data_IF_256692193158
#
_entry.id   IF_256692193158
#
_cell.length_a   1.000
_cell.length_b   1.000
_cell.length_c   1.000
_cell.angle_alpha   90.00
_cell.angle_beta   90.00
_cell.angle_gamma   90.00
#
_symmetry.space_group_name_H-M   'P 1'
#
loop_
_entity.id
_entity.type
_entity.pdbx_description
1 polymer ?
#
# COMPACT_ATOMS: atom_id res chain seq x y z
N UNK A 1 -2.56 -1.64 33.69
CA UNK A 1 -1.32 -2.46 33.22
C UNK A 1 -1.74 -3.38 31.92
N UNK A 2 -1.29 -3.07 31.08
CA UNK A 2 -1.94 -3.18 29.87
C UNK A 2 -1.35 -4.68 29.23
N UNK A 3 -1.87 -5.57 29.17
CA UNK A 3 -1.71 -6.89 28.81
C UNK A 3 -2.65 -7.17 27.51
N UNK A 4 -1.71 -7.75 26.19
CA UNK A 4 -2.19 -7.32 24.87
C UNK A 4 -1.84 -5.48 24.02
N UNK A 5 -1.19 -4.99 23.86
CA UNK A 5 -1.12 -4.30 22.57
C UNK A 5 -0.69 -4.82 21.54
N UNK A 6 -1.10 -4.41 20.47
CA UNK A 6 -0.69 -4.58 18.89
C UNK A 6 1.02 -4.59 18.95
N UNK A 7 1.41 -5.78 18.34
CA UNK A 7 2.86 -5.78 18.94
C UNK A 7 3.67 -4.67 18.12
N UNK A 8 3.06 -4.24 16.58
CA UNK A 8 3.70 -3.48 15.62
C UNK A 8 3.30 -2.24 15.97
N UNK A 9 2.33 -1.51 16.79
CA UNK A 9 2.25 -0.21 17.54
C UNK A 9 1.27 0.53 16.01
N UNK A 10 1.01 -0.11 15.18
CA UNK A 10 0.12 -0.03 13.95
C UNK A 10 -0.86 -0.36 14.16
N UNK A 11 -1.98 0.24 14.41
CA UNK A 11 -3.56 0.71 14.91
C UNK A 11 -4.66 0.47 14.02
N UNK A 12 -3.78 1.52 12.98
CA UNK A 12 -4.90 1.66 11.36
C UNK A 12 -4.46 0.54 10.47
N UNK A 13 -5.85 0.56 9.61
CA UNK A 13 -5.53 -0.60 8.42
C UNK A 13 -4.65 0.11 7.38
N UNK A 14 -3.49 -0.79 6.67
CA UNK A 14 -2.63 -0.44 5.89
C UNK A 14 -3.08 0.38 4.99
N UNK A 15 -4.37 -0.35 3.99
CA UNK A 15 -4.80 -0.32 3.15
C UNK A 15 -6.24 0.66 3.05
N UNK A 16 -6.44 1.66 2.69
CA UNK A 16 -7.57 2.22 2.42
C UNK A 16 -8.26 1.62 1.51
N UNK A 17 -9.40 0.65 1.87
CA UNK A 17 -10.60 0.06 0.78
C UNK A 17 -11.74 1.10 0.39
N UNK A 18 -12.37 1.07 -0.93
CA UNK A 18 -13.68 1.55 -0.84
C UNK A 18 -14.37 1.23 0.14
N UNK A 19 -15.72 1.98 0.70
CA UNK A 19 -16.89 1.52 1.01
C UNK A 19 -18.12 1.35 0.49
N UNK A 20 -19.11 0.34 0.62
CA UNK A 20 -19.94 0.14 -0.07
C UNK A 20 -21.28 0.99 0.92
N UNK A 21 -21.81 1.95 0.61
CA UNK A 21 -23.03 2.81 0.49
C UNK A 21 -24.16 1.62 0.41
N UNK A 22 -25.47 1.55 0.89
CA UNK A 22 -26.71 0.85 0.45
C UNK A 22 -27.66 2.34 0.55
N UNK A 23 -29.02 2.36 -0.37
CA UNK A 23 -29.94 3.45 -0.51
C UNK A 23 -30.50 3.41 1.11
N UNK A 24 -30.86 2.61 1.71
CA UNK A 24 -31.13 2.74 3.36
C UNK A 24 -30.05 3.16 4.26
N UNK A 25 -29.07 3.60 4.28
CA UNK A 25 -28.17 4.01 4.61
C UNK A 25 -26.93 3.38 5.66
N UNK A 26 -27.58 1.76 4.84
CA UNK A 26 -26.00 1.09 5.21
C UNK A 26 -24.77 1.11 5.10
N UNK A 27 -23.76 1.02 5.52
CA UNK A 27 -22.36 1.27 5.10
C UNK A 27 -21.73 0.02 5.12
N UNK A 28 -21.09 -0.47 4.30
CA UNK A 28 -20.36 -2.00 4.86
C UNK A 28 -18.86 -1.34 4.03
N UNK A 29 -17.77 -1.71 5.37
CA UNK A 29 -16.42 -1.09 5.00
C UNK A 29 -15.62 -2.83 5.45
N UNK A 30 -15.02 -2.85 4.57
CA UNK A 30 -14.01 -4.52 4.42
C UNK A 30 -12.83 -4.56 3.97
N UNK A 31 -12.12 -3.52 4.70
CA UNK A 31 -10.40 -3.39 4.14
C UNK A 31 -9.57 -4.66 5.00
N UNK A 32 -8.81 -4.68 3.82
CA UNK A 32 -7.70 -5.98 4.15
C UNK A 32 -6.96 -5.23 5.30
N UNK A 33 -6.67 -6.11 6.25
CA UNK A 33 -5.83 -6.01 7.56
C UNK A 33 -5.01 -6.88 7.73
N UNK A 34 -3.52 -6.69 8.29
CA UNK A 34 -2.93 -7.68 9.30
C UNK A 34 -2.97 -7.21 10.73
N UNK A 35 -2.91 -7.76 10.82
CA UNK A 35 -2.93 -7.59 12.92
C UNK A 35 -2.07 -8.36 13.17
N UNK A 36 -1.10 -8.07 14.55
CA UNK A 36 0.03 -8.88 15.26
C UNK A 36 -0.23 -8.63 16.44
N UNK A 37 -0.87 -9.53 17.52
CA UNK A 37 -1.39 -9.42 18.46
C UNK A 37 0.38 -10.18 19.26
N UNK A 38 0.78 -9.24 20.74
CA UNK A 38 1.40 -9.98 21.55
C UNK A 38 0.43 -10.86 22.06
N UNK A 39 1.21 -11.95 22.49
CA UNK A 39 0.52 -12.78 23.74
C UNK A 39 1.65 -13.78 24.24
N UNK A 40 1.46 -14.27 25.35
CA UNK A 40 2.17 -15.10 26.48
C UNK A 40 2.27 -16.15 25.85
N UNK A 41 3.52 -17.04 26.00
CA UNK A 41 3.63 -18.41 25.46
C UNK A 41 4.18 -19.20 26.54
N UNK A 42 3.32 -20.21 26.94
CA UNK A 42 2.85 -21.42 27.88
C UNK A 42 3.91 -22.62 27.96
N UNK A 43 5.21 -23.02 27.91
CA UNK A 43 5.88 -24.07 27.50
C UNK A 43 5.80 -25.35 28.72
N UNK A 44 4.67 -25.11 29.42
CA UNK A 44 4.36 -26.50 30.56
C UNK A 44 4.83 -27.51 30.10
N UNK A 45 3.84 -27.63 29.10
CA UNK A 45 3.32 -28.92 27.79
C UNK A 45 4.09 -28.89 26.55
N UNK A 46 4.95 -28.09 26.67
CA UNK A 46 5.86 -28.55 25.07
C UNK A 46 6.40 -29.86 24.86
N UNK A 47 6.23 -30.54 23.28
CA UNK A 47 5.41 -29.65 22.28
C UNK A 47 4.06 -29.70 21.60
N UNK A 48 3.09 -30.08 22.80
CA UNK A 48 1.53 -30.08 22.75
C UNK A 48 1.00 -29.06 23.61
N UNK A 49 1.92 -28.28 23.62
CA UNK A 49 1.26 -26.59 24.41
C UNK A 49 0.48 -25.93 23.82
N UNK A 50 -0.86 -25.05 24.00
CA UNK A 50 -1.74 -24.57 23.87
C UNK A 50 -1.78 -22.92 23.99
N UNK A 51 -1.48 -22.10 23.54
CA UNK A 51 -1.37 -20.91 23.40
C UNK A 51 -2.97 -20.03 23.16
N UNK A 52 -2.88 -19.21 24.19
CA UNK A 52 -4.06 -18.46 24.22
C UNK A 52 -3.40 -17.29 24.03
N UNK A 53 -3.84 -16.49 22.47
CA UNK A 53 -3.57 -15.08 22.17
C UNK A 53 -4.99 -14.38 21.76
N UNK A 54 -4.93 -13.09 22.65
CA UNK A 54 -6.06 -12.15 22.62
C UNK A 54 -5.82 -11.54 21.38
N UNK A 55 -7.24 -10.80 20.83
CA UNK A 55 -7.33 -9.73 20.47
C UNK A 55 -8.36 -8.70 20.52
N UNK A 56 -8.30 -7.81 21.18
CA UNK A 56 -9.03 -6.65 21.34
C UNK A 56 -9.09 -5.83 20.25
N UNK A 57 -10.37 -5.23 19.88
CA UNK A 57 -10.90 -4.44 18.91
C UNK A 57 -11.83 -3.41 19.82
N UNK A 58 -11.57 -2.26 19.42
CA UNK A 58 -12.22 -1.03 20.01
C UNK A 58 -12.06 0.23 18.94
N UNK A 59 -13.19 1.44 19.25
CA UNK A 59 -12.71 2.97 18.73
C UNK A 59 -11.84 3.19 19.50
N UNK A 60 -10.90 3.93 19.31
CA UNK A 60 -9.63 5.41 19.91
C UNK A 60 -10.22 6.55 19.83
N UNK A 61 -11.16 6.52 18.81
CA UNK A 61 -11.55 8.10 19.57
C UNK A 61 -13.26 7.89 19.73
N UNK A 62 -14.12 7.16 19.86
CA UNK A 62 -15.39 7.04 20.27
C UNK A 62 -15.51 6.04 21.22
N UNK A 63 -16.01 6.87 22.58
CA UNK A 63 -16.90 5.96 23.48
C UNK A 63 -17.73 5.44 23.69
N UNK A 64 -18.26 4.17 24.53
CA UNK A 64 -19.59 3.37 24.45
C UNK A 64 -20.47 4.26 23.98
N UNK A 65 -21.00 4.94 24.60
CA UNK A 65 -22.50 5.94 24.55
C UNK A 65 -22.55 6.52 23.50
N UNK A 66 -21.46 6.91 22.29
CA UNK A 66 -21.62 7.13 20.72
C UNK A 66 -21.46 6.09 19.67
N UNK A 67 -20.27 4.74 20.02
CA UNK A 67 -20.33 3.98 19.12
C UNK A 67 -20.38 2.37 19.76
N UNK A 68 -21.43 1.96 19.72
CA UNK A 68 -21.47 0.30 19.83
C UNK A 68 -20.49 -0.28 19.02
N UNK A 69 -19.67 -1.89 19.59
CA UNK A 69 -19.60 -2.52 18.70
C UNK A 69 -19.74 -3.82 18.97
N UNK A 70 -20.75 -4.34 17.47
CA UNK A 70 -21.22 -5.45 17.89
C UNK A 70 -20.59 -6.45 16.57
N UNK A 71 -20.79 -7.82 16.93
CA UNK A 71 -20.23 -8.86 15.59
C UNK A 71 -21.38 -8.84 14.52
N UNK A 72 -20.97 -8.86 13.35
CA UNK A 72 -21.33 -8.42 12.08
C UNK A 72 -22.60 -9.60 11.91
N UNK A 73 -24.18 -9.64 11.66
CA UNK A 73 -24.88 -10.55 11.70
C UNK A 73 -25.19 -11.50 13.30
N UNK A 74 -24.35 -10.92 14.39
CA UNK A 74 -24.80 -11.83 15.67
C UNK A 74 -24.15 -13.33 15.70
N UNK A 75 -23.11 -13.68 14.49
CA UNK A 75 -22.15 -14.42 14.42
C UNK A 75 -21.28 -14.29 15.95
N UNK A 76 -21.93 -15.41 16.65
CA UNK A 76 -20.84 -16.24 17.90
C UNK A 76 -19.22 -17.20 17.12
N UNK A 77 -19.09 -17.17 16.21
CA UNK A 77 -17.45 -17.30 15.19
C UNK A 77 -17.66 -16.53 14.92
N UNK A 78 -16.40 -16.75 14.25
CA UNK A 78 -15.04 -16.48 13.14
C UNK A 78 -15.64 -17.43 12.43
N UNK A 79 -15.86 -17.06 11.08
CA UNK A 79 -16.10 -17.40 9.43
C UNK A 79 -14.56 -17.63 9.19
N UNK A 80 -14.02 -19.33 9.07
CA UNK A 80 -13.35 -19.82 8.57
C UNK A 80 -13.06 -19.74 7.29
N UNK A 81 -13.85 -20.48 6.29
CA UNK A 81 -14.75 -20.45 4.72
C UNK A 81 -12.69 -20.20 3.78
N UNK A 82 -12.85 -19.15 4.04
CA UNK A 82 -11.54 -18.48 3.90
C UNK A 82 -10.39 -18.73 4.66
N UNK A 83 -10.01 -19.65 5.20
CA UNK A 83 -8.77 -19.38 6.46
C UNK A 83 -7.94 -20.59 5.49
N UNK A 84 -6.73 -20.13 5.49
CA UNK A 84 -5.19 -20.97 5.00
C UNK A 84 -4.84 -21.56 6.52
N UNK A 85 -4.85 -22.82 6.31
CA UNK A 85 -4.14 -24.04 7.65
C UNK A 85 -2.66 -23.76 7.75
N UNK A 86 -2.41 -23.27 9.30
CA UNK A 86 -1.32 -23.39 9.59
C UNK A 86 -0.94 -24.43 9.36
N UNK A 87 0.95 -24.57 9.22
CA UNK A 87 1.56 -25.79 9.56
C UNK A 87 2.08 -26.25 10.71
N UNK A 88 2.27 -25.27 11.62
CA UNK A 88 2.73 -25.09 13.02
C UNK A 88 1.36 -25.22 13.95
N UNK A 89 0.45 -24.57 13.72
CA UNK A 89 -0.34 -23.87 14.64
C UNK A 89 -2.09 -24.62 14.30
N UNK A 90 -2.88 -25.20 15.27
CA UNK A 90 -4.39 -25.83 14.69
C UNK A 90 -4.73 -24.75 15.50
N UNK A 91 -6.01 -24.33 14.58
CA UNK A 91 -7.08 -23.35 15.74
C UNK A 91 -7.73 -24.10 16.59
N UNK A 92 -7.79 -24.54 17.59
CA UNK A 92 -8.71 -25.03 18.53
C UNK A 92 -9.79 -24.27 18.92
N UNK A 93 -9.99 -22.72 19.55
CA UNK A 93 -11.31 -22.39 19.82
C UNK A 93 -11.48 -20.80 19.46
N UNK A 94 -11.82 -19.68 19.02
CA UNK A 94 -12.13 -18.57 19.43
C UNK A 94 -13.17 -18.18 20.18
N UNK A 95 -13.02 -17.97 21.39
CA UNK A 95 -14.10 -17.79 22.34
C UNK A 95 -14.59 -16.10 22.42
N UNK A 96 -15.70 -15.68 22.24
CA UNK A 96 -15.57 -14.60 22.22
C UNK A 96 -15.64 -13.67 23.57
N UNK A 97 -15.02 -13.20 24.13
CA UNK A 97 -15.72 -11.84 25.27
C UNK A 97 -16.26 -10.59 25.14
N UNK A 98 -17.44 -10.00 25.35
CA UNK A 98 -17.87 -9.23 25.47
C UNK A 98 -16.84 -8.52 27.13
N UNK A 99 -15.87 -7.11 26.66
CA UNK A 99 -15.38 -6.48 28.20
C UNK A 99 -16.85 -5.60 28.58
N UNK A 100 -17.93 -6.25 29.37
CA UNK A 100 -19.50 -5.89 29.62
C UNK A 100 -18.50 -4.15 30.28
N UNK A 101 -18.42 -3.11 30.23
CA UNK A 101 -17.83 -1.73 30.23
C UNK A 101 -18.05 -1.25 31.72
N UNK A 102 -17.89 -2.17 32.43
CA UNK A 102 -17.59 -1.50 33.84
C UNK A 102 -15.63 -1.09 34.28
N UNK A 103 -15.02 -1.10 33.39
CA UNK A 103 -13.85 -0.64 33.04
C UNK A 103 -13.74 0.68 32.35
N UNK A 104 -15.49 1.48 32.46
CA UNK A 104 -15.34 2.70 32.00
C UNK A 104 -14.36 3.91 32.82
N UNK A 105 -13.29 3.68 32.11
CA UNK A 105 -12.11 4.99 32.25
C UNK A 105 -12.68 6.28 32.26
N UNK A 106 -13.53 6.76 33.42
CA UNK A 106 -14.14 8.20 33.52
C UNK A 106 -13.37 8.77 33.48
N UNK A 107 -12.51 9.28 32.21
CA UNK A 107 -11.82 9.91 31.64
C UNK A 107 -11.87 11.18 31.96
N UNK A 108 -11.17 11.54 33.09
CA UNK A 108 -11.26 12.97 33.99
C UNK A 108 -11.02 13.98 33.05
N UNK A 109 -11.73 15.58 33.26
CA UNK A 109 -12.33 16.58 32.62
C UNK A 109 -10.49 16.84 32.03
N UNK A 110 -9.65 16.49 32.70
CA UNK A 110 -7.66 16.53 32.17
C UNK A 110 -8.07 15.62 31.09
N UNK A 111 -8.13 14.55 31.29
CA UNK A 111 -7.59 13.46 30.10
C UNK A 111 -8.20 13.49 29.04
N UNK A 112 -9.49 14.24 28.91
CA UNK A 112 -10.27 14.41 27.96
C UNK A 112 -9.29 15.49 27.24
N UNK A 113 -9.32 16.68 27.56
CA UNK A 113 -7.97 17.85 27.21
C UNK A 113 -6.45 17.05 26.57
N UNK A 114 -6.04 16.01 27.20
CA UNK A 114 -4.95 15.41 26.82
C UNK A 114 -5.49 14.47 25.80
N UNK A 115 -6.72 14.05 25.42
CA UNK A 115 -6.50 12.97 24.53
C UNK A 115 -6.98 13.80 23.23
N UNK A 116 -7.63 15.37 23.46
CA UNK A 116 -7.99 16.30 22.29
C UNK A 116 -6.56 16.87 21.81
N UNK A 117 -5.77 17.58 22.98
CA UNK A 117 -3.78 17.60 22.24
C UNK A 117 -3.41 16.36 21.42
N UNK A 118 -3.48 15.03 22.10
CA UNK A 118 -2.95 13.79 21.07
C UNK A 118 -3.51 13.79 19.92
N UNK A 119 -4.95 13.83 19.68
CA UNK A 119 -5.43 14.14 18.91
C UNK A 119 -4.84 15.21 17.69
N UNK A 120 -5.13 15.85 17.85
CA UNK A 120 -4.53 17.05 17.03
C UNK A 120 -3.01 16.87 17.04
N UNK A 121 -2.05 16.02 17.53
CA UNK A 121 -0.99 15.31 17.30
C UNK A 121 -0.93 14.51 16.35
N UNK A 122 -1.60 13.58 16.53
CA UNK A 122 -1.66 12.61 15.82
C UNK A 122 -1.72 12.77 14.66
N UNK A 123 -3.35 13.81 14.14
CA UNK A 123 -3.70 14.32 12.87
C UNK A 123 -3.16 15.02 12.05
N UNK A 124 -1.88 15.53 12.61
CA UNK A 124 -0.76 15.97 12.35
C UNK A 124 0.54 15.63 11.71
N UNK A 125 0.93 14.21 12.39
CA UNK A 125 1.87 13.22 11.82
C UNK A 125 0.93 12.64 11.06
N UNK A 126 -0.28 11.88 10.68
CA UNK A 126 -0.42 11.30 10.13
C UNK A 126 -0.95 11.73 8.34
N UNK A 127 -0.41 13.29 8.97
CA UNK A 127 -0.94 14.33 7.47
C UNK A 127 0.59 14.21 6.72
N UNK A 128 1.92 14.60 7.58
CA UNK A 128 2.74 14.37 7.43
C UNK A 128 3.34 13.30 6.97
N UNK A 129 2.96 11.97 7.52
CA UNK A 129 3.39 10.53 7.44
C UNK A 129 2.60 10.11 5.74
N UNK A 130 1.50 10.27 5.49
CA UNK A 130 0.73 10.66 4.14
C UNK A 130 1.79 11.46 2.83
N UNK A 131 2.27 12.53 3.53
CA UNK A 131 2.85 13.39 2.38
C UNK A 131 4.04 12.73 1.68
N UNK A 132 4.51 12.13 3.54
CA UNK A 132 6.05 11.32 3.17
C UNK A 132 6.03 10.24 2.22
N UNK A 133 5.46 9.48 2.35
CA UNK A 133 4.89 8.09 1.86
C UNK A 133 4.93 8.63 0.19
N UNK A 134 3.77 9.61 -0.49
CA UNK A 134 3.64 9.66 -1.98
C UNK A 134 5.16 10.33 -2.05
N UNK A 135 5.58 11.54 -1.42
CA UNK A 135 6.75 11.81 -1.53
C UNK A 135 7.83 10.49 -1.60
N UNK A 136 8.45 9.96 -1.00
CA UNK A 136 9.57 8.78 -1.21
C UNK A 136 8.64 7.28 -2.49
N UNK A 137 7.77 7.76 -2.34
CA UNK A 137 6.99 6.97 -3.93
C UNK A 137 7.42 7.50 -5.68
N UNK A 138 7.53 8.78 -5.17
CA UNK A 138 7.69 9.68 -6.30
C UNK A 138 9.72 9.91 -6.52
N UNK A 139 9.59 9.53 -5.20
CA UNK A 139 11.75 9.76 -5.34
C UNK A 139 12.15 8.40 -6.28
N UNK A 140 11.77 7.55 -5.80
CA UNK A 140 12.09 6.10 -6.61
C UNK A 140 11.18 5.79 -7.85
N UNK A 141 10.39 6.69 -8.19
CA UNK A 141 9.94 6.89 -9.44
C UNK A 141 10.79 8.08 -10.45
N UNK A 142 11.29 8.80 -9.90
CA UNK A 142 13.13 9.74 -10.21
C UNK A 142 13.73 9.23 -10.86
N UNK A 143 14.44 7.90 -10.62
CA UNK A 143 15.49 7.81 -10.90
C UNK A 143 14.78 6.49 -12.21
N UNK A 144 13.90 5.89 -12.25
CA UNK A 144 13.14 5.06 -13.49
C UNK A 144 12.85 6.37 -14.28
N UNK A 145 12.81 7.28 -14.30
CA UNK A 145 12.14 8.45 -15.06
C UNK A 145 13.95 9.02 -16.03
N UNK A 146 14.58 9.22 -14.92
CA UNK A 146 15.82 9.63 -15.54
C UNK A 146 16.97 8.21 -16.55
N UNK A 147 16.15 6.91 -16.17
CA UNK A 147 16.78 6.13 -16.92
C UNK A 147 16.29 5.82 -18.55
N UNK A 148 14.60 5.73 -18.17
CA UNK A 148 13.92 5.94 -19.25
C UNK A 148 13.98 6.90 -20.56
N UNK A 149 14.34 8.42 -19.89
CA UNK A 149 14.95 9.66 -21.33
C UNK A 149 16.18 9.32 -21.85
N UNK A 150 17.14 8.69 -21.08
CA UNK A 150 18.29 8.32 -22.08
C UNK A 150 18.11 6.68 -22.67
N UNK A 151 17.50 5.99 -22.33
CA UNK A 151 17.18 4.61 -23.14
C UNK A 151 16.36 4.95 -24.60
N UNK A 152 15.25 6.35 -24.59
CA UNK A 152 14.47 6.43 -25.60
C UNK A 152 15.39 7.03 -26.07
N UNK A 153 16.29 8.18 -25.88
CA UNK A 153 16.81 8.69 -26.99
C UNK A 153 17.97 7.76 -27.64
N UNK A 154 18.32 6.51 -26.95
CA UNK A 154 19.69 5.87 -28.22
C UNK A 154 18.81 5.39 -28.98
N UNK A 155 17.28 4.61 -28.44
CA UNK A 155 16.60 3.83 -29.44
C UNK A 155 16.06 5.12 -30.77
N UNK A 156 16.25 6.04 -30.23
CA UNK A 156 15.59 6.99 -31.17
C UNK A 156 16.93 7.46 -32.44
N UNK A 157 17.73 7.93 -31.67
CA UNK A 157 19.10 7.94 -32.15
C UNK A 157 19.25 7.14 -33.04
N UNK A 158 19.25 5.43 -32.54
CA UNK A 158 19.71 4.48 -33.49
C UNK A 158 18.91 4.10 -34.92
N UNK A 159 17.37 4.16 -34.50
CA UNK A 159 16.24 3.96 -35.79
C UNK A 159 16.38 5.11 -36.39
N UNK A 160 16.87 6.31 -36.00
CA UNK A 160 17.09 7.41 -37.10
C UNK A 160 18.04 6.80 -37.89
N UNK A 161 19.31 6.95 -37.46
CA UNK A 161 20.37 6.47 -37.83
C UNK A 161 21.10 5.45 -39.16
N UNK A 162 19.80 4.38 -38.33
CA UNK A 162 19.68 3.33 -39.51
C UNK A 162 18.97 3.40 -40.68
N UNK A 163 17.70 4.04 -40.13
CA UNK A 163 16.34 4.69 -41.58
C UNK A 163 17.34 5.17 -42.68
N UNK A 164 18.39 6.49 -42.36
CA UNK A 164 18.79 6.98 -42.85
C UNK A 164 20.26 6.70 -43.91
N UNK A 165 21.10 5.76 -43.27
CA UNK A 165 21.77 4.59 -44.02
C UNK A 165 21.15 3.55 -45.14
N UNK A 166 19.92 3.16 -44.33
CA UNK A 166 18.87 2.28 -45.52
C UNK A 166 18.61 2.92 -47.15
N UNK A 167 18.00 4.60 -46.53
CA UNK A 167 17.48 5.05 -47.67
C UNK A 167 18.96 5.63 -48.14
N UNK A 168 20.39 5.69 -47.78
CA UNK A 168 21.36 6.50 -48.71
C UNK A 168 21.94 4.88 -49.56
N UNK A 169 21.83 3.72 -49.06
CA UNK A 169 21.96 2.52 -49.76
C UNK A 169 21.26 2.28 -50.85
N UNK A 170 19.87 2.74 -51.08
CA UNK A 170 18.54 2.26 -51.68
C UNK A 170 18.43 3.31 -52.97
N UNK A 171 19.44 4.37 -53.01
CA UNK A 171 20.08 5.26 -53.74
C UNK A 171 20.69 5.30 -54.61
N UNK A 172 20.69 4.65 -56.17
CA UNK A 172 21.73 4.01 -57.08
C UNK A 172 22.15 5.72 -57.48
N UNK A 173 23.41 5.80 -57.79
CA UNK A 173 24.31 6.95 -58.13
C UNK A 173 24.77 7.53 -57.14
N UNK A 174 24.41 7.28 -55.92
CA UNK A 174 24.96 8.33 -54.73
C UNK A 174 26.54 8.31 -54.70
N UNK A 175 27.29 7.95 -55.18
CA UNK A 175 29.08 7.88 -55.31
C UNK A 175 29.28 7.73 -57.06
N UNK A 176 28.83 7.89 -57.80
CA UNK A 176 29.10 8.01 -59.10
C UNK A 176 29.33 9.63 -59.48
N UNK A 177 30.82 9.58 -59.59
CA UNK A 177 31.78 10.95 -59.84
C UNK A 177 30.75 11.54 -61.09
N UNK A 178 30.19 12.56 -61.06
CA UNK A 178 29.85 13.16 -62.16
C UNK A 178 31.03 13.96 -62.46
N UNK A 179 31.65 13.68 -63.47
CA UNK A 179 32.61 15.19 -64.36
C UNK A 179 32.38 16.33 -64.94
N UNK A 180 31.68 17.09 -63.95
CA UNK A 180 31.05 18.32 -64.29
C UNK A 180 31.93 19.36 -65.87
N UNK A 181 33.66 18.96 -65.60
CA UNK A 181 33.83 20.01 -67.15
C UNK A 181 33.71 19.44 -68.20
N UNK A 182 33.63 17.93 -68.66
CA UNK A 182 33.21 16.84 -69.47
C UNK A 182 31.88 17.55 -69.75
N UNK A 183 31.26 17.48 -69.16
CA UNK A 183 29.82 17.79 -69.42
C UNK A 183 29.50 19.43 -70.08
N UNK A 184 30.57 20.30 -69.46
CA UNK A 184 30.70 21.60 -70.05
C UNK A 184 31.33 21.96 -70.78
N UNK A 185 31.72 21.17 -71.46
CA UNK A 185 32.50 21.32 -73.07
C UNK A 185 31.84 20.71 -73.71
N UNK A 186 30.94 19.60 -73.64
CA UNK A 186 30.43 18.69 -74.78
C UNK A 186 28.98 19.68 -75.34
N UNK A 187 28.82 20.57 -74.17
CA UNK A 187 27.31 21.60 -74.69
C UNK A 187 28.09 22.65 -75.30
N UNK A 188 29.36 23.10 -74.86
CA UNK A 188 30.20 24.54 -75.24
C UNK A 188 30.75 24.21 -76.82
N UNK A 189 30.88 23.11 -76.89
CA UNK A 189 31.17 22.74 -78.18
C UNK A 189 30.57 22.50 -79.19
N UNK A 190 28.59 22.55 -79.20
CA UNK A 190 27.79 22.67 -80.22
C UNK A 190 26.99 23.94 -80.46
#
# INVERSE_FOLDING_TARGET
MCESCIADGNYEVRYKSNVLIYPNGEVLWVPPAIYQSSCTIDVTYFPFDQQTCLMKFGSWTFNGDQVSLALYNEKNFVDLSDYWKSGTWDIVEIPRRESDGSDSLFMTPEAYKATEAVEFIAEHLRNEDEYIQVRDVCEDWKYVAMVIDRLQLYIFFAVTTAGTIGILMDAPHIFEYVDQDTIIDLYRGK
#
